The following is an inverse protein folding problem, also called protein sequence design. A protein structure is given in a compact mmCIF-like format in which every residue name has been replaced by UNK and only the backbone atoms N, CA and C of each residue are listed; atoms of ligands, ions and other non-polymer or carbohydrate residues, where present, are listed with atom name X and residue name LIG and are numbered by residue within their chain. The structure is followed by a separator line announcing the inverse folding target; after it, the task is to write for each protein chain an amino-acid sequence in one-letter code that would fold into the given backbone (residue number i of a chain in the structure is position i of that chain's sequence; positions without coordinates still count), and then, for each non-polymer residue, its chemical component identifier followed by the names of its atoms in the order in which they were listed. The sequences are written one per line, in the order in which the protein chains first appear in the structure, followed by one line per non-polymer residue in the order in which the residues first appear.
data_IF_989498069016
#
_entry.id   IF_989498069016
#
_cell.length_a   1.000
_cell.length_b   1.000
_cell.length_c   1.000
_cell.angle_alpha   90.00
_cell.angle_beta   90.00
_cell.angle_gamma   90.00
#
_symmetry.space_group_name_H-M   'P 1'
#
loop_
_entity.id
_entity.type
_entity.pdbx_description
1 polymer ?
#
# COMPACT_ATOMS: atom_id res chain seq x y z
N UNK A 1 2.20 -24.71 -67.64
CA UNK A 1 2.56 -23.00 -68.28
C UNK A 1 3.79 -23.17 -66.91
N UNK A 2 4.63 -22.53 -67.28
CA UNK A 2 5.75 -22.27 -66.35
C UNK A 2 5.97 -20.61 -66.73
N UNK A 3 5.83 -19.76 -65.72
CA UNK A 3 5.87 -18.77 -65.02
C UNK A 3 7.45 -18.14 -64.61
N UNK A 4 8.39 -18.23 -65.71
CA UNK A 4 9.79 -17.75 -65.53
C UNK A 4 9.93 -16.56 -65.08
N UNK A 5 10.16 -16.65 -63.29
CA UNK A 5 10.21 -14.81 -63.09
C UNK A 5 11.76 -14.77 -63.28
N UNK A 6 12.03 -13.44 -64.25
CA UNK A 6 13.39 -13.29 -64.77
C UNK A 6 14.01 -12.78 -63.64
N UNK A 7 15.26 -12.84 -62.86
CA UNK A 7 16.18 -13.02 -62.28
C UNK A 7 16.36 -10.74 -61.96
N UNK A 8 16.27 -10.44 -63.17
CA UNK A 8 16.66 -8.82 -62.93
C UNK A 8 15.40 -8.73 -62.23
N UNK A 9 14.07 -8.62 -62.27
CA UNK A 9 13.07 -8.15 -61.09
C UNK A 9 13.34 -8.32 -59.82
N UNK A 10 14.21 -9.42 -59.30
CA UNK A 10 14.72 -9.43 -57.96
C UNK A 10 15.61 -8.67 -57.44
N UNK A 11 16.36 -8.08 -58.55
CA UNK A 11 17.68 -7.31 -58.21
C UNK A 11 17.21 -5.96 -57.50
N UNK A 12 16.19 -5.51 -58.22
CA UNK A 12 15.30 -3.75 -57.68
C UNK A 12 14.34 -4.02 -56.29
N UNK A 13 14.12 -4.85 -56.16
CA UNK A 13 13.13 -5.23 -54.96
C UNK A 13 14.13 -5.02 -53.65
N UNK A 14 15.15 -5.54 -53.79
CA UNK A 14 16.23 -5.74 -52.25
C UNK A 14 16.46 -4.39 -51.97
N UNK A 15 16.99 -3.12 -52.41
CA UNK A 15 16.93 -1.65 -52.13
C UNK A 15 15.54 -0.91 -51.76
N UNK A 16 14.81 -1.27 -51.93
CA UNK A 16 13.37 -1.08 -51.81
C UNK A 16 12.96 -1.37 -50.57
N UNK A 17 13.00 -2.72 -50.07
CA UNK A 17 12.44 -3.85 -48.94
C UNK A 17 13.79 -2.90 -47.65
N UNK A 18 15.27 -2.92 -48.05
CA UNK A 18 15.81 -2.52 -46.92
C UNK A 18 15.32 -0.82 -46.61
N UNK A 19 15.41 0.03 -47.63
CA UNK A 19 14.76 1.41 -47.39
C UNK A 19 13.26 1.62 -46.05
N UNK A 20 12.70 0.69 -46.35
CA UNK A 20 11.41 0.61 -46.37
C UNK A 20 11.61 0.24 -44.59
N UNK A 21 12.45 -0.83 -43.90
CA UNK A 21 13.00 -1.52 -43.11
C UNK A 21 14.15 -0.15 -42.20
N UNK A 22 14.45 0.42 -42.96
CA UNK A 22 15.23 1.64 -42.37
C UNK A 22 14.15 2.86 -41.88
N UNK A 23 13.34 2.94 -42.39
CA UNK A 23 12.53 4.00 -41.50
C UNK A 23 11.64 3.27 -40.72
N UNK A 24 11.43 2.56 -40.77
CA UNK A 24 10.93 1.91 -39.59
C UNK A 24 11.79 1.82 -38.23
N UNK A 25 12.88 1.31 -38.42
CA UNK A 25 14.04 1.81 -37.03
C UNK A 25 13.93 3.16 -36.76
N UNK A 26 13.62 4.13 -37.83
CA UNK A 26 14.26 5.79 -37.14
C UNK A 26 12.73 6.44 -36.48
N UNK A 27 11.50 6.31 -36.81
CA UNK A 27 10.84 6.40 -36.45
C UNK A 27 11.02 5.83 -34.52
N UNK A 28 10.98 4.52 -34.35
CA UNK A 28 10.69 3.94 -32.92
C UNK A 28 11.64 4.45 -31.80
N UNK A 29 12.35 5.46 -32.35
CA UNK A 29 13.75 5.96 -31.49
C UNK A 29 13.37 7.20 -31.09
N UNK A 30 12.41 8.38 -32.03
CA UNK A 30 12.25 9.81 -31.28
C UNK A 30 11.07 9.47 -30.67
N UNK A 31 10.00 8.32 -30.49
CA UNK A 31 8.68 8.05 -30.02
C UNK A 31 8.98 7.77 -28.55
N UNK A 32 10.42 6.85 -28.25
CA UNK A 32 10.69 6.27 -27.24
C UNK A 32 11.19 7.21 -26.32
N UNK A 33 12.08 8.40 -26.69
CA UNK A 33 12.90 9.32 -26.54
C UNK A 33 11.32 10.21 -25.97
N UNK A 34 10.72 10.52 -26.57
CA UNK A 34 9.31 11.35 -26.12
C UNK A 34 8.69 10.94 -24.73
N UNK A 35 8.34 9.40 -24.52
CA UNK A 35 7.65 8.69 -23.86
C UNK A 35 8.26 8.83 -22.92
N UNK A 36 9.93 8.29 -22.76
CA UNK A 36 10.76 8.49 -21.74
C UNK A 36 10.93 9.78 -21.01
N UNK A 37 10.84 10.69 -21.76
CA UNK A 37 10.97 12.22 -20.92
C UNK A 37 9.25 12.63 -20.70
N UNK A 38 8.49 12.60 -21.28
CA UNK A 38 6.73 12.15 -20.31
C UNK A 38 6.69 11.32 -19.48
N UNK A 39 7.23 9.96 -19.06
CA UNK A 39 7.47 9.53 -17.72
C UNK A 39 8.56 9.89 -16.54
N UNK A 40 9.19 10.76 -17.06
CA UNK A 40 10.24 10.90 -15.76
C UNK A 40 9.42 12.20 -15.30
N UNK A 41 8.83 13.10 -16.49
CA UNK A 41 8.37 14.26 -15.81
C UNK A 41 7.30 13.92 -14.95
N UNK A 42 6.46 12.94 -15.69
CA UNK A 42 5.06 12.65 -14.72
C UNK A 42 5.76 11.87 -13.82
N UNK A 43 6.56 11.55 -13.45
CA UNK A 43 7.27 11.06 -11.98
C UNK A 43 7.69 12.24 -11.17
N UNK A 44 8.34 13.07 -11.39
CA UNK A 44 8.83 13.97 -10.64
C UNK A 44 7.95 15.16 -10.58
N UNK A 45 7.03 15.41 -11.01
CA UNK A 45 6.20 16.25 -11.15
C UNK A 45 4.58 15.93 -10.79
N UNK A 46 4.03 14.73 -10.46
CA UNK A 46 3.07 14.00 -10.08
C UNK A 46 3.36 13.25 -8.92
N UNK A 47 4.27 12.43 -9.09
CA UNK A 47 4.23 11.21 -8.31
C UNK A 47 5.30 12.13 -6.90
N UNK A 48 5.98 12.44 -7.40
CA UNK A 48 6.84 12.84 -5.99
C UNK A 48 6.81 13.94 -5.06
N UNK A 49 5.98 14.81 -5.69
CA UNK A 49 5.05 15.67 -5.04
C UNK A 49 3.72 15.81 -4.52
N UNK A 50 3.04 14.59 -5.05
CA UNK A 50 1.66 13.75 -4.54
C UNK A 50 1.94 13.18 -3.30
N UNK A 51 0.54 12.28 -2.59
CA UNK A 51 0.48 11.72 -1.97
C UNK A 51 1.10 10.16 -2.09
N UNK A 52 1.15 9.00 -1.23
CA UNK A 52 1.35 8.17 -1.29
C UNK A 52 0.35 7.05 -2.22
N UNK A 53 -0.68 7.81 -2.10
CA UNK A 53 -1.97 7.12 -3.13
C UNK A 53 -1.59 7.57 -4.16
N UNK A 54 -1.39 6.69 -5.86
CA UNK A 54 -0.78 7.51 -6.83
C UNK A 54 -2.11 7.44 -7.66
N UNK A 55 -2.09 8.36 -8.37
CA UNK A 55 -3.74 8.39 -9.34
C UNK A 55 -3.64 7.68 -10.46
N UNK A 56 -4.43 6.90 -11.12
CA UNK A 56 -4.60 6.42 -12.23
C UNK A 56 -4.15 7.17 -13.97
N UNK A 57 -3.87 6.60 -14.76
CA UNK A 57 -3.62 7.49 -15.61
C UNK A 57 -4.70 7.65 -16.59
N UNK A 58 -5.40 8.92 -17.06
CA UNK A 58 -5.86 8.83 -18.37
C UNK A 58 -5.61 8.44 -19.57
N UNK A 59 -6.60 8.02 -20.58
CA UNK A 59 -5.74 7.77 -21.62
C UNK A 59 -5.02 8.95 -22.40
N UNK A 60 -4.99 9.80 -22.17
CA UNK A 60 -4.40 10.80 -22.59
C UNK A 60 -3.18 10.75 -22.50
N UNK A 61 -3.02 10.16 -21.14
CA UNK A 61 -1.69 10.03 -20.38
C UNK A 61 -0.82 8.50 -20.61
N UNK A 62 -1.83 7.94 -20.99
CA UNK A 62 -1.46 6.01 -21.36
C UNK A 62 -0.87 6.53 -22.48
N UNK A 63 -0.99 7.36 -23.28
CA UNK A 63 -0.64 7.39 -24.96
C UNK A 63 0.74 8.06 -24.65
N UNK A 64 0.47 9.05 -23.86
CA UNK A 64 2.22 9.75 -24.25
C UNK A 64 2.76 8.74 -23.21
N UNK A 65 2.85 8.37 -22.02
CA UNK A 65 3.69 7.40 -21.39
C UNK A 65 3.87 5.98 -22.34
N UNK A 66 3.54 5.65 -23.22
CA UNK A 66 3.50 4.42 -24.32
C UNK A 66 3.95 3.12 -23.12
N UNK A 67 5.38 2.55 -23.79
CA UNK A 67 5.28 1.50 -23.14
C UNK A 67 6.26 1.43 -21.67
N UNK A 68 5.51 2.53 -20.79
CA UNK A 68 6.33 3.25 -19.30
C UNK A 68 4.42 3.12 -18.82
N UNK A 69 3.84 2.40 -19.33
CA UNK A 69 2.57 2.71 -18.88
C UNK A 69 2.56 1.18 -17.31
N UNK A 70 2.45 0.32 -18.13
CA UNK A 70 3.34 -1.24 -17.22
C UNK A 70 4.42 -0.88 -16.13
N UNK A 71 5.06 0.37 -16.09
CA UNK A 71 6.30 0.41 -15.20
C UNK A 71 5.38 1.18 -13.87
N UNK A 72 4.37 2.03 -14.50
CA UNK A 72 4.07 2.69 -13.75
C UNK A 72 2.51 2.03 -13.03
N UNK A 73 1.96 1.14 -13.69
CA UNK A 73 1.06 0.55 -13.02
C UNK A 73 1.23 -0.63 -11.69
N UNK A 74 2.74 -0.89 -11.89
CA UNK A 74 3.12 -1.36 -10.54
C UNK A 74 3.09 -0.20 -9.21
N UNK A 75 3.60 1.29 -9.35
CA UNK A 75 3.05 1.83 -8.78
C UNK A 75 1.66 1.61 -8.30
N UNK A 76 0.87 1.99 -9.19
CA UNK A 76 -0.64 2.33 -9.05
C UNK A 76 -1.23 0.86 -8.16
N UNK A 77 -1.01 -0.40 -8.61
CA UNK A 77 -1.22 -1.72 -8.27
C UNK A 77 -0.82 -1.79 -6.69
N UNK A 78 0.61 -1.16 -5.99
CA UNK A 78 1.22 -1.63 -4.71
C UNK A 78 -0.08 -0.25 -4.37
N UNK A 79 0.02 1.21 -4.30
CA UNK A 79 -0.73 2.11 -3.94
C UNK A 79 -2.26 1.86 -3.46
N UNK A 80 -3.21 1.15 -4.27
CA UNK A 80 -4.35 0.75 -4.21
C UNK A 80 -4.23 -0.12 -3.02
N UNK A 81 -3.50 -1.31 -3.32
CA UNK A 81 -3.62 -2.35 -2.50
C UNK A 81 -3.21 -2.28 -1.27
N UNK A 82 -1.99 -1.20 -0.85
CA UNK A 82 -1.85 -0.59 0.03
C UNK A 82 -2.92 0.42 1.16
N UNK A 83 -3.33 1.03 0.04
CA UNK A 83 -4.89 1.83 0.86
C UNK A 83 -5.90 1.10 1.22
N UNK A 84 -6.10 -0.17 0.20
CA UNK A 84 -7.73 -0.73 0.63
C UNK A 84 -7.24 -1.85 1.98
N UNK A 85 -5.85 -2.10 2.06
CA UNK A 85 -5.52 -2.87 3.41
C UNK A 85 -5.51 -2.11 5.03
N UNK A 86 -5.33 -1.19 4.15
CA UNK A 86 -5.19 0.36 5.38
C UNK A 86 -6.36 0.45 5.93
N UNK A 87 -7.38 0.84 5.49
CA UNK A 87 -8.38 1.31 5.17
C UNK A 87 -9.48 -0.02 6.08
N UNK A 88 -9.36 -1.40 5.54
CA UNK A 88 -10.14 -2.62 5.98
C UNK A 88 -10.19 -2.93 7.22
N UNK A 89 -8.14 -2.23 7.64
CA UNK A 89 -8.08 -3.27 8.67
C UNK A 89 -7.34 -2.34 9.91
N UNK A 90 -6.75 -1.30 9.56
CA UNK A 90 -6.30 -0.12 10.88
C UNK A 90 -6.80 0.68 11.43
N UNK A 91 -7.90 1.41 9.78
CA UNK A 91 -8.52 2.72 10.17
C UNK A 91 -9.30 2.18 11.12
N UNK A 92 -10.55 1.33 10.96
CA UNK A 92 -11.30 0.47 12.08
C UNK A 92 -11.06 0.91 13.15
N UNK A 93 -9.90 -0.20 13.22
CA UNK A 93 -9.70 -0.30 15.20
C UNK A 93 -8.77 0.76 15.61
N UNK A 94 -8.54 1.72 15.28
CA UNK A 94 -7.97 3.19 15.36
C UNK A 94 -9.54 4.12 15.91
N UNK A 95 -10.47 4.35 14.61
CA UNK A 95 -12.00 4.12 14.98
C UNK A 95 -12.75 4.19 16.48
N UNK A 96 -12.69 2.78 16.25
CA UNK A 96 -12.95 1.82 17.46
C UNK A 96 -12.19 2.69 18.67
N UNK A 97 -10.95 2.67 19.11
CA UNK A 97 -10.07 2.93 20.04
C UNK A 97 -10.20 4.27 20.25
N UNK A 98 -10.56 5.08 19.38
CA UNK A 98 -10.53 6.43 19.72
C UNK A 98 -12.36 6.93 20.27
N UNK A 99 -13.25 5.98 19.99
CA UNK A 99 -14.84 5.52 20.28
C UNK A 99 -14.52 5.22 22.21
N UNK A 100 -13.07 4.60 22.33
CA UNK A 100 -13.18 4.54 24.12
C UNK A 100 -13.07 5.97 25.58
N UNK A 101 -14.33 5.99 25.38
CA UNK A 101 -14.11 7.44 26.19
C UNK A 101 -14.61 7.62 28.15
N UNK A 102 -15.06 6.20 28.07
CA UNK A 102 -15.19 6.43 29.94
C UNK A 102 -15.09 4.65 29.86
N UNK A 103 -15.00 4.44 30.93
CA UNK A 103 -15.17 2.78 31.43
C UNK A 103 -15.24 1.90 30.82
N UNK A 104 -16.86 2.22 30.94
CA UNK A 104 -18.01 1.59 30.29
C UNK A 104 -17.90 1.16 29.08
N UNK A 105 -17.20 1.96 27.70
CA UNK A 105 -16.71 1.31 26.33
C UNK A 105 -16.18 0.73 26.78
N UNK A 106 -14.53 0.45 27.18
CA UNK A 106 -14.13 -1.22 26.90
C UNK A 106 -15.19 -2.54 27.23
N UNK A 107 -16.21 -1.87 27.81
CA UNK A 107 -16.57 -3.24 27.56
C UNK A 107 -18.01 -3.44 26.36
N UNK A 108 -18.21 -2.09 26.06
CA UNK A 108 -18.85 -2.32 25.13
C UNK A 108 -18.33 -2.30 23.67
N UNK A 109 -17.35 -1.59 23.51
CA UNK A 109 -16.14 -1.63 22.22
C UNK A 109 -15.22 -3.41 22.35
N UNK A 110 -15.41 -4.18 22.95
CA UNK A 110 -14.41 -5.31 23.45
C UNK A 110 -14.78 -6.41 21.87
N UNK A 111 -15.77 -6.62 21.51
CA UNK A 111 -15.87 -7.58 20.60
C UNK A 111 -15.63 -7.00 19.26
N UNK A 112 -15.78 -5.78 19.02
CA UNK A 112 -15.28 -4.61 17.84
C UNK A 112 -13.71 -4.46 18.26
N UNK A 113 -13.25 -4.59 19.05
CA UNK A 113 -11.49 -4.81 18.74
C UNK A 113 -11.20 -6.20 18.98
N UNK A 114 -11.81 -7.48 19.52
CA UNK A 114 -11.58 -8.46 18.97
C UNK A 114 -11.55 -8.64 17.16
N UNK A 115 -12.76 -8.53 17.05
CA UNK A 115 -12.87 -8.29 15.16
C UNK A 115 -11.27 -8.16 14.21
N UNK A 116 -11.12 -6.99 15.17
CA UNK A 116 -10.12 -5.55 14.26
C UNK A 116 -8.82 -5.95 14.55
N UNK A 117 -8.44 -6.41 16.12
CA UNK A 117 -7.59 -7.20 16.08
C UNK A 117 -6.91 -8.73 15.34
N UNK A 118 -8.44 -8.98 14.95
CA UNK A 118 -8.06 -10.28 14.28
C UNK A 118 -7.81 -9.86 12.73
N UNK A 119 -8.02 -8.92 12.40
CA UNK A 119 -7.66 -7.99 11.08
C UNK A 119 -6.07 -8.06 10.84
N UNK A 120 -5.95 -7.29 11.71
CA UNK A 120 -4.47 -7.04 11.97
C UNK A 120 -3.14 -8.18 11.31
N UNK A 121 -3.92 -9.49 11.84
CA UNK A 121 -2.94 -10.70 11.50
C UNK A 121 -2.79 -10.85 10.39
N UNK A 122 -3.48 -10.42 9.32
CA UNK A 122 -3.84 -10.30 8.05
C UNK A 122 -3.19 -9.38 7.20
N UNK A 123 -3.36 -8.12 7.96
CA UNK A 123 -2.65 -6.65 6.87
C UNK A 123 -1.02 -7.06 7.08
N UNK A 124 -0.24 -7.72 7.82
CA UNK A 124 1.44 -7.39 8.43
C UNK A 124 1.44 -8.35 6.44
N UNK A 125 0.61 -9.51 6.69
CA UNK A 125 1.09 -10.27 5.57
C UNK A 125 0.61 -10.07 4.48
N UNK A 126 -0.32 -8.79 4.05
CA UNK A 126 -1.05 -8.19 2.73
C UNK A 126 -0.01 -7.18 2.53
N UNK A 127 0.41 -6.55 3.59
CA UNK A 127 1.41 -5.35 3.07
C UNK A 127 2.67 -6.48 2.10
N UNK A 128 2.86 -7.47 2.87
CA UNK A 128 4.44 -8.03 2.62
C UNK A 128 4.28 -8.64 1.11
N UNK A 129 3.79 -8.82 1.01
CA UNK A 129 3.09 -9.78 -0.33
C UNK A 129 3.01 -8.95 -1.14
N UNK A 130 2.40 -7.40 -1.22
CA UNK A 130 2.10 -6.63 -2.22
C UNK A 130 3.72 -5.61 -2.11
N UNK A 131 4.39 -6.09 -1.35
CA UNK A 131 5.65 -5.46 -1.46
C UNK A 131 6.34 -6.54 -2.23
N UNK A 132 6.65 -7.36 -1.38
CA UNK A 132 7.65 -8.31 -2.51
C UNK A 132 7.19 -8.65 -4.04
N UNK A 133 5.31 -8.46 -4.38
CA UNK A 133 5.55 -8.84 -5.47
C UNK A 133 5.67 -7.00 -6.74
N UNK A 134 6.11 -6.35 -6.17
CA UNK A 134 6.13 -5.02 -6.20
C UNK A 134 7.60 -4.80 -6.83
N UNK A 135 8.48 -5.28 -5.67
CA UNK A 135 9.94 -5.51 -5.83
C UNK A 135 10.24 -6.28 -6.88
N UNK A 136 9.62 -7.59 -7.03
CA UNK A 136 10.04 -8.70 -8.62
C UNK A 136 9.54 -7.97 -9.53
N UNK A 137 8.77 -7.34 -9.36
CA UNK A 137 8.06 -6.56 -10.64
C UNK A 137 9.11 -5.64 -10.93
N UNK A 138 9.52 -5.16 -10.24
CA UNK A 138 10.92 -3.94 -10.56
C UNK A 138 11.94 -4.21 -10.65
N UNK A 139 11.98 -5.74 -10.32
CA UNK A 139 13.76 -5.69 -10.88
C UNK A 139 13.19 -6.83 -12.22
N UNK A 140 12.19 -7.16 -12.63
CA UNK A 140 12.23 -7.70 -14.09
C UNK A 140 12.45 -6.30 -15.18
N UNK A 141 12.19 -4.94 -14.74
CA UNK A 141 11.81 -3.96 -15.77
C UNK A 141 13.11 -3.60 -16.23
N UNK A 142 13.29 -3.46 -17.23
CA UNK A 142 14.53 -2.84 -18.00
C UNK A 142 14.38 -1.60 -18.57
N UNK A 143 14.79 -0.80 -17.84
CA UNK A 143 14.81 0.87 -18.03
C UNK A 143 16.17 1.68 -18.41
N UNK A 144 16.32 2.55 -19.28
CA UNK A 144 17.63 2.87 -19.41
C UNK A 144 18.18 3.76 -18.15
N UNK A 145 18.46 4.15 -17.56
CA UNK A 145 19.63 4.48 -15.90
C UNK A 145 18.91 5.65 -15.73
N UNK A 146 18.39 6.58 -16.95
CA UNK A 146 17.84 8.24 -16.05
C UNK A 146 16.26 7.94 -15.95
N UNK A 147 15.99 6.98 -16.04
CA UNK A 147 14.80 6.77 -15.90
C UNK A 147 14.50 5.85 -14.79
N UNK A 148 15.44 4.67 -14.86
CA UNK A 148 15.47 4.06 -13.75
C UNK A 148 15.90 4.39 -12.50
N UNK A 149 16.82 5.45 -12.46
CA UNK A 149 17.23 6.46 -11.34
C UNK A 149 15.83 7.01 -10.89
N UNK A 150 15.45 7.59 -11.74
CA UNK A 150 13.73 8.64 -10.70
C UNK A 150 12.38 7.99 -10.61
N UNK A 151 12.32 6.64 -11.49
CA UNK A 151 11.61 5.21 -10.80
C UNK A 151 11.99 4.94 -9.64
N UNK A 152 13.34 4.69 -9.34
CA UNK A 152 13.82 4.07 -8.03
C UNK A 152 13.01 4.85 -6.78
N UNK A 153 13.64 6.65 -6.69
CA UNK A 153 13.10 7.15 -6.10
C UNK A 153 11.32 7.62 -5.71
N UNK A 154 10.79 7.11 -7.21
CA UNK A 154 9.18 7.08 -6.93
C UNK A 154 8.77 5.60 -6.13
N UNK A 155 9.84 4.78 -6.69
CA UNK A 155 9.61 3.55 -5.97
C UNK A 155 9.47 3.40 -4.58
N UNK A 156 10.83 3.94 -3.81
CA UNK A 156 10.91 4.33 -2.39
C UNK A 156 9.87 4.80 -1.96
N UNK A 157 9.20 6.08 -2.48
CA UNK A 157 7.96 6.77 -1.69
C UNK A 157 6.69 5.82 -1.56
N UNK A 158 6.88 5.45 -3.18
CA UNK A 158 5.62 4.52 -3.24
C UNK A 158 5.21 3.32 -2.64
N UNK A 159 6.54 2.45 -2.66
CA UNK A 159 6.04 0.86 -2.12
C UNK A 159 7.15 0.82 -0.97
N UNK A 160 8.19 0.99 -0.63
CA UNK A 160 9.45 0.79 0.26
C UNK A 160 8.91 1.81 1.72
N UNK A 161 8.56 2.53 1.12
CA UNK A 161 8.71 3.81 2.92
C UNK A 161 7.62 3.78 3.64
N UNK A 162 6.92 3.69 2.67
CA UNK A 162 5.15 3.37 3.48
C UNK A 162 4.79 1.58 4.23
N UNK A 163 5.22 0.82 3.16
CA UNK A 163 5.67 -0.60 3.71
C UNK A 163 6.12 -0.78 4.94
N UNK A 164 7.47 -0.06 4.93
CA UNK A 164 8.52 0.05 6.13
C UNK A 164 7.97 0.77 7.70
N UNK A 165 6.81 1.75 6.81
CA UNK A 165 6.41 2.90 7.40
C UNK A 165 5.52 2.23 8.97
N UNK A 166 4.93 1.16 8.20
CA UNK A 166 3.35 0.78 8.89
C UNK A 166 3.69 -0.84 9.57
N UNK A 167 4.76 -1.58 9.06
CA UNK A 167 5.51 -2.71 9.68
C UNK A 167 5.40 -3.14 11.30
N UNK A 168 6.11 -1.69 11.49
CA UNK A 168 5.83 -2.12 13.38
C UNK A 168 5.00 -1.60 13.67
N UNK A 169 4.13 -0.82 13.35
CA UNK A 169 2.83 -0.12 13.34
C UNK A 169 2.08 -1.62 14.01
N UNK A 170 2.06 -2.31 13.09
CA UNK A 170 0.89 -3.34 13.39
C UNK A 170 1.25 -4.31 14.67
N UNK A 171 2.28 -4.92 15.41
CA UNK A 171 2.90 -5.12 16.53
C UNK A 171 2.39 -4.50 18.04
N UNK A 172 2.32 -3.35 17.10
CA UNK A 172 2.08 -2.44 18.87
C UNK A 172 0.89 -1.97 18.61
N UNK A 173 -0.25 -2.09 17.46
CA UNK A 173 -1.38 -1.93 17.26
C UNK A 173 -2.24 -3.12 17.82
N UNK A 174 -1.62 -4.43 17.50
CA UNK A 174 -2.37 -5.29 17.87
C UNK A 174 -2.01 -5.79 19.21
N UNK A 175 -1.14 -5.50 20.15
CA UNK A 175 -0.65 -5.20 21.22
C UNK A 175 -1.04 -4.45 22.17
N UNK A 176 -1.89 -3.30 21.91
CA UNK A 176 -2.73 -2.37 22.20
C UNK A 176 -4.14 -2.64 22.58
N UNK A 177 -4.47 -3.50 21.40
CA UNK A 177 -5.72 -3.87 20.83
C UNK A 177 -6.11 -5.12 22.15
N UNK A 178 -5.20 -5.58 22.18
CA UNK A 178 -5.22 -7.20 23.68
C UNK A 178 -4.87 -6.41 24.71
N UNK A 179 -4.92 -5.24 25.50
CA UNK A 179 -4.72 -4.65 26.83
C UNK A 179 -6.20 -4.00 26.81
N UNK A 180 -6.73 -3.63 25.91
CA UNK A 180 -8.12 -2.92 26.11
C UNK A 180 -9.28 -3.93 25.32
N UNK A 181 -9.37 -4.74 24.98
CA UNK A 181 -9.97 -6.29 25.06
C UNK A 181 -9.46 -7.15 26.68
N UNK A 182 -8.72 -7.00 27.65
CA UNK A 182 -8.64 -7.46 28.56
C UNK A 182 -9.36 -6.74 29.85
N UNK A 183 -9.21 -5.02 29.30
CA UNK A 183 -9.91 -4.51 30.12
C UNK A 183 -12.00 -4.56 29.94
N UNK A 184 -11.83 -4.81 28.52
CA UNK A 184 -13.72 -5.60 28.59
C UNK A 184 -13.51 -6.78 29.05
N UNK A 185 -12.63 -7.70 28.47
CA UNK A 185 -12.78 -9.36 29.48
C UNK A 185 -13.05 -9.15 31.21
N UNK A 186 -12.35 -8.74 31.94
CA UNK A 186 -12.21 -8.55 33.42
C UNK A 186 -13.66 -7.90 33.95
N UNK A 187 -14.06 -6.60 32.99
CA UNK A 187 -15.42 -6.09 33.54
C UNK A 187 -16.36 -6.89 33.01
N UNK A 188 -16.63 -7.77 31.79
CA UNK A 188 -17.60 -8.38 31.72
C UNK A 188 -17.68 -10.16 32.51
N UNK A 189 -16.56 -10.27 33.34
CA UNK A 189 -16.16 -11.28 33.88
C UNK A 189 -17.19 -11.05 35.80
N UNK A 190 -16.85 -9.85 35.64
CA UNK A 190 -17.35 -9.02 37.23
C UNK A 190 -18.77 -8.46 37.27
N UNK A 191 -19.17 -8.63 35.72
CA UNK A 191 -20.57 -8.57 35.77
C UNK A 191 -21.23 -6.89 36.39
N UNK A 192 -22.02 -6.97 37.34
CA UNK A 192 -22.86 -6.45 37.81
C UNK A 192 -22.06 -5.69 39.20
N UNK A 193 -20.94 -6.55 39.43
CA UNK A 193 -19.90 -5.48 40.48
C UNK A 193 -19.31 -4.77 40.24
N UNK A 194 -19.06 -4.43 38.82
CA UNK A 194 -18.96 -2.58 38.09
C UNK A 194 -19.99 -2.33 38.24
N UNK A 195 -20.18 -0.88 38.82
CA UNK A 195 -20.91 0.00 39.03
C UNK A 195 -20.53 1.36 37.48
N UNK A 196 -20.86 1.30 36.24
CA UNK A 196 -20.57 2.67 35.64
C UNK A 196 -21.45 4.10 35.81
N UNK A 197 -20.36 5.02 36.74
CA UNK A 197 -21.12 6.58 36.82
C UNK A 197 -20.58 7.73 35.84
N UNK A 198 -21.15 7.98 34.50
CA UNK A 198 -20.35 8.66 33.44
C UNK A 198 -18.87 8.60 33.39
N UNK A 199 -18.07 9.29 34.38
CA UNK A 199 -16.18 9.05 33.38
C UNK A 199 -15.95 8.00 34.56
N UNK A 200 -16.50 7.58 35.28
CA UNK A 200 -15.84 6.65 36.69
C UNK A 200 -16.51 5.17 37.07
N UNK A 201 -15.51 4.00 37.39
CA UNK A 201 -16.11 3.23 37.63
C UNK A 201 -15.85 2.78 38.92
N UNK A 202 -16.76 2.25 39.92
CA UNK A 202 -16.87 1.53 41.15
C UNK A 202 -16.81 0.09 40.90
N UNK A 203 -15.77 -0.20 41.59
CA UNK A 203 -15.77 -1.61 41.95
C UNK A 203 -15.84 -2.30 43.39
N UNK A 204 -16.78 -2.79 43.92
CA UNK A 204 -16.67 -4.10 44.91
C UNK A 204 -15.97 -4.36 45.76
N UNK A 205 -14.58 -5.29 45.38
CA UNK A 205 -13.52 -4.97 46.20
C UNK A 205 -11.92 -4.31 45.78
N UNK A 206 -11.22 -4.61 46.84
CA UNK A 206 -10.29 -4.14 46.53
C UNK A 206 -9.03 -4.89 45.47
N UNK A 207 -9.62 -6.01 45.60
CA UNK A 207 -8.49 -7.14 44.51
C UNK A 207 -9.21 -6.21 43.04
N UNK A 208 -10.75 -6.19 43.03
CA UNK A 208 -11.14 -6.07 41.48
C UNK A 208 -10.39 -4.63 41.45
N UNK A 209 -10.36 -3.70 41.99
CA UNK A 209 -9.56 -2.04 41.90
C UNK A 209 -8.36 -2.03 41.46
N UNK A 210 -7.79 -2.98 42.02
CA UNK A 210 -5.77 -3.22 42.05
C UNK A 210 -5.68 -3.87 40.58
N UNK A 211 -6.64 -4.85 40.14
CA UNK A 211 -6.81 -5.65 38.74
C UNK A 211 -7.08 -4.83 37.53
N UNK A 212 -7.64 -4.09 38.15
CA UNK A 212 -8.56 -2.81 36.66
C UNK A 212 -7.02 -1.85 37.00
N UNK A 213 -6.61 -1.10 38.50
CA UNK A 213 -5.76 -0.30 37.69
C UNK A 213 -4.62 -1.17 37.64
N UNK A 214 -4.13 -2.16 37.37
CA UNK A 214 -3.03 -3.09 36.71
C UNK A 214 -3.21 -2.69 35.36
N UNK A 215 -4.45 -3.49 34.88
CA UNK A 215 -4.53 -3.06 33.49
C UNK A 215 -4.43 -1.87 32.63
N UNK A 216 -5.08 -0.66 33.45
CA UNK A 216 -4.92 0.47 32.87
C UNK A 216 -3.27 1.15 32.90
N UNK A 217 -2.91 0.56 33.61
CA UNK A 217 -1.24 0.90 33.88
C UNK A 217 -0.28 0.32 32.60
N UNK A 218 -1.03 -0.85 32.22
CA UNK A 218 -0.06 -1.77 31.02
C UNK A 218 -0.88 -0.82 29.64
N UNK A 219 -1.90 -0.31 29.64
CA UNK A 219 -2.52 0.83 29.01
C UNK A 219 -1.74 2.22 28.70
N UNK A 220 -1.35 2.95 29.83
CA UNK A 220 -0.81 3.98 29.61
C UNK A 220 0.95 3.61 29.19
N UNK A 221 1.72 2.56 29.71
CA UNK A 221 2.61 2.23 29.66
C UNK A 221 3.09 2.37 27.83
N UNK A 222 2.08 1.88 27.24
CA UNK A 222 2.36 1.65 25.83
C UNK A 222 1.99 2.70 25.26
N UNK A 223 1.18 3.84 25.93
CA UNK A 223 0.64 5.24 24.87
C UNK A 223 2.08 6.08 24.91
N UNK A 224 3.09 5.55 25.41
CA UNK A 224 4.03 7.02 26.02
C UNK A 224 5.45 6.28 24.62
N UNK A 225 5.25 5.08 24.15
CA UNK A 225 6.17 4.36 22.89
C UNK A 225 5.52 5.14 21.72
#
# INVERSE_FOLDING_TARGET
MSFAVTKQAQRWLMPIFAVIMAFQLAGCGDNDKEQRKAFIDYLQNTVMRGSITVPTLSEDQKQKLGNYVSDYAILVTFSQNFSRSMDSSLNPLFTTIDQIRVPQDYLLKRDDLRQEAGALNLLGQQIQSAKSTADTARAALKQPDDVKAVYDQAFAKVVTDPANAVMPIIPMAASLSQDLIQVGDFLQSIGTQARFDNQSIQLQTQQQVDQYNQLMTSIAAKHQE
#
